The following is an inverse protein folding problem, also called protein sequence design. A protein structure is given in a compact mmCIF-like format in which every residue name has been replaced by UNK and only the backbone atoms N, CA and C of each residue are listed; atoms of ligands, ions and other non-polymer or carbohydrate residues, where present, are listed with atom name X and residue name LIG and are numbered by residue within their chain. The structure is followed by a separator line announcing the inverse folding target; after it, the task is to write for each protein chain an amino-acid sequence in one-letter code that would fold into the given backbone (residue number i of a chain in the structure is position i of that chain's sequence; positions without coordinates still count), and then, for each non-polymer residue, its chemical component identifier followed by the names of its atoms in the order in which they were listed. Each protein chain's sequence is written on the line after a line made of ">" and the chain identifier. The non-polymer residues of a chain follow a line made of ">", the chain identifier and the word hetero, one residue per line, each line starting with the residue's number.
data_IF_948150413624
#
_entry.id   IF_948150413624
#
_cell.length_a   1.000
_cell.length_b   1.000
_cell.length_c   1.000
_cell.angle_alpha   90.00
_cell.angle_beta   90.00
_cell.angle_gamma   90.00
#
_symmetry.space_group_name_H-M   'P 1'
#
loop_
_entity.id
_entity.type
_entity.pdbx_description
1 polymer ?
#
# COMPACT_ATOMS: atom_id res chain seq x y z
N UNK A 1 -17.39 15.14 9.57
CA UNK A 1 -16.67 13.40 9.34
C UNK A 1 -15.22 13.91 10.54
N UNK A 2 -15.19 13.54 11.50
CA UNK A 2 -14.55 13.54 12.64
C UNK A 2 -13.64 11.73 12.63
N UNK A 3 -12.67 11.60 12.15
CA UNK A 3 -11.67 10.21 12.34
C UNK A 3 -11.80 10.34 14.10
N UNK A 4 -12.67 9.34 14.96
CA UNK A 4 -12.73 8.83 15.99
C UNK A 4 -11.58 8.75 16.93
N UNK A 5 -11.62 8.57 18.35
CA UNK A 5 -10.41 8.77 18.78
C UNK A 5 -9.83 7.25 18.82
N UNK A 6 -9.88 6.06 17.62
CA UNK A 6 -9.31 4.92 17.93
C UNK A 6 -8.25 5.10 16.97
N UNK A 7 -8.10 6.38 16.26
CA UNK A 7 -7.22 6.11 15.27
C UNK A 7 -5.83 6.83 15.83
N UNK A 8 -5.43 7.41 17.28
CA UNK A 8 -4.32 7.93 17.89
C UNK A 8 -4.48 6.51 19.13
N UNK A 9 -2.93 6.74 19.57
CA UNK A 9 -2.12 5.81 20.54
C UNK A 9 -2.75 6.39 21.61
N UNK A 10 -3.20 6.00 22.60
CA UNK A 10 -3.34 6.58 24.48
C UNK A 10 -2.15 6.91 24.63
N UNK A 11 -1.23 7.70 25.20
CA UNK A 11 0.16 8.29 25.48
C UNK A 11 0.28 9.61 26.07
N UNK A 12 1.94 9.46 26.13
CA UNK A 12 1.68 11.55 26.47
C UNK A 12 2.14 11.73 24.94
N UNK A 13 2.57 12.97 24.76
CA UNK A 13 2.83 13.27 23.25
C UNK A 13 1.76 14.12 22.54
N UNK A 14 2.49 14.56 21.34
CA UNK A 14 1.18 15.22 20.59
C UNK A 14 0.41 14.33 19.30
N UNK A 15 -0.82 14.85 19.29
CA UNK A 15 -2.03 14.59 18.74
C UNK A 15 -1.25 13.81 16.84
N UNK A 16 -0.12 14.49 16.90
CA UNK A 16 0.09 14.54 15.00
C UNK A 16 1.15 13.03 15.33
N UNK A 17 2.18 12.94 16.89
CA UNK A 17 2.54 11.89 17.01
C UNK A 17 2.36 10.65 17.32
N UNK A 18 0.82 10.16 17.88
CA UNK A 18 0.02 9.24 18.14
C UNK A 18 -0.82 8.51 17.28
N UNK A 19 -1.06 9.63 16.09
CA UNK A 19 -1.65 9.59 15.11
C UNK A 19 -1.75 7.79 13.92
N UNK A 20 -2.25 7.21 14.06
CA UNK A 20 -2.39 6.28 13.46
C UNK A 20 -1.89 5.87 12.04
N UNK A 21 -2.58 6.98 11.56
CA UNK A 21 -2.87 7.50 9.95
C UNK A 21 -2.10 8.75 9.76
N UNK A 22 -1.06 8.33 8.31
CA UNK A 22 -0.09 9.64 7.83
C UNK A 22 -1.04 9.79 6.32
N UNK A 23 -1.02 11.17 5.87
CA UNK A 23 -1.75 11.19 4.64
C UNK A 23 -0.30 11.95 4.05
N UNK A 24 -0.05 11.38 2.63
CA UNK A 24 1.19 12.02 2.16
C UNK A 24 1.03 12.00 0.89
N UNK A 25 0.41 13.47 0.24
CA UNK A 25 0.72 13.58 -1.46
C UNK A 25 1.18 14.63 -1.52
N UNK A 26 1.68 15.76 -2.67
CA UNK A 26 2.68 16.74 -3.11
C UNK A 26 2.26 18.36 -1.97
N UNK A 27 0.77 18.42 -2.06
CA UNK A 27 0.58 19.24 -1.00
C UNK A 27 0.50 19.06 0.32
N UNK A 28 1.04 18.61 1.06
CA UNK A 28 1.37 18.30 2.35
C UNK A 28 2.83 19.36 2.82
N UNK A 29 2.57 19.45 3.88
CA UNK A 29 3.79 20.24 4.52
C UNK A 29 4.76 19.43 4.47
N UNK A 30 6.23 19.85 4.29
CA UNK A 30 7.28 19.24 4.57
C UNK A 30 7.79 19.08 5.51
N UNK A 31 7.12 19.66 6.91
CA UNK A 31 7.35 19.21 8.60
C UNK A 31 6.42 17.54 8.55
N UNK A 32 5.50 18.03 7.88
CA UNK A 32 4.14 16.65 8.41
C UNK A 32 5.08 15.82 7.53
N UNK A 33 5.44 15.64 6.19
CA UNK A 33 5.80 14.48 5.57
C UNK A 33 7.15 13.87 6.34
N UNK A 34 7.96 14.76 7.13
CA UNK A 34 9.02 14.61 7.79
C UNK A 34 8.24 13.38 8.72
N UNK A 35 7.88 13.98 9.99
CA UNK A 35 6.88 13.53 10.63
C UNK A 35 6.30 12.22 10.99
N UNK A 36 5.55 11.95 9.64
CA UNK A 36 4.80 10.76 9.02
C UNK A 36 6.19 9.66 8.66
N UNK A 37 7.29 10.49 7.81
CA UNK A 37 8.16 9.48 7.47
C UNK A 37 8.82 8.89 8.91
N UNK A 38 9.12 9.59 9.58
CA UNK A 38 10.02 9.29 10.93
C UNK A 38 9.10 7.88 11.64
N UNK A 39 8.01 7.95 11.93
CA UNK A 39 7.12 7.78 12.25
C UNK A 39 6.52 6.26 11.54
N UNK A 40 6.67 6.87 10.30
CA UNK A 40 5.93 5.26 9.62
C UNK A 40 7.30 4.09 9.48
N UNK A 41 8.41 4.89 9.41
CA UNK A 41 9.89 3.81 9.24
C UNK A 41 10.03 3.36 10.65
N UNK A 42 9.63 3.95 11.91
CA UNK A 42 10.25 3.57 13.27
C UNK A 42 9.29 2.66 13.57
N UNK A 43 9.73 1.40 14.49
CA UNK A 43 9.06 0.18 14.67
C UNK A 43 8.80 0.72 16.18
N UNK A 44 8.77 1.30 16.97
CA UNK A 44 8.22 2.59 17.84
C UNK A 44 7.53 3.43 17.36
N UNK A 45 7.37 4.07 16.42
CA UNK A 45 6.46 5.39 15.80
C UNK A 45 5.07 4.61 15.86
N UNK A 46 4.41 5.71 15.90
CA UNK A 46 2.61 5.23 16.10
C UNK A 46 2.01 5.16 14.70
N UNK A 47 2.61 5.76 13.33
CA UNK A 47 2.16 5.71 12.04
C UNK A 47 2.25 4.05 11.55
N UNK A 48 0.95 3.60 11.55
CA UNK A 48 0.87 2.17 10.86
C UNK A 48 0.41 2.39 9.09
N UNK A 49 -0.44 3.25 8.99
CA UNK A 49 -0.92 3.48 7.75
C UNK A 49 -1.01 4.69 6.81
N UNK A 50 -0.03 4.95 5.66
CA UNK A 50 -0.08 6.00 5.22
C UNK A 50 -0.80 5.89 3.55
N UNK A 51 -1.93 7.08 4.07
CA UNK A 51 -2.63 7.34 2.65
C UNK A 51 -1.81 8.18 1.42
N UNK A 52 -1.62 7.61 0.70
CA UNK A 52 -0.24 8.41 -0.37
C UNK A 52 -1.34 8.50 -1.64
N UNK A 53 -0.57 9.54 -2.65
CA UNK A 53 -0.97 9.60 -4.08
C UNK A 53 0.45 8.71 -4.32
N UNK A 54 0.40 8.69 -5.86
CA UNK A 54 1.25 8.35 -6.84
C UNK A 54 2.72 8.98 -6.60
N UNK A 55 2.58 10.04 -6.15
CA UNK A 55 3.94 11.08 -5.48
C UNK A 55 4.71 9.98 -4.53
N UNK A 56 4.54 9.45 -3.52
CA UNK A 56 4.99 8.65 -2.90
C UNK A 56 6.91 8.53 -3.40
N UNK A 57 7.25 9.46 -3.51
CA UNK A 57 8.64 9.35 -4.46
C UNK A 57 9.52 8.13 -4.34
N UNK A 58 10.23 8.23 -5.40
CA UNK A 58 11.51 7.44 -5.62
C UNK A 58 12.06 6.31 -4.33
N UNK A 59 12.60 7.89 -3.16
CA UNK A 59 13.28 7.45 -2.18
C UNK A 59 12.57 6.79 -1.21
N UNK A 60 11.36 6.50 -1.03
CA UNK A 60 10.51 5.78 -0.12
C UNK A 60 11.10 4.72 0.31
N UNK A 61 11.93 4.32 0.99
CA UNK A 61 12.60 3.15 1.57
C UNK A 61 11.45 2.68 2.77
N UNK A 62 10.84 1.66 2.82
CA UNK A 62 10.11 1.19 3.93
C UNK A 62 9.82 -0.26 4.16
N UNK A 63 11.01 -0.48 4.86
CA UNK A 63 11.72 -1.93 4.87
C UNK A 63 10.48 -3.28 4.94
N UNK A 64 9.38 -2.36 6.05
CA UNK A 64 8.25 -3.77 6.44
C UNK A 64 7.06 -3.32 6.36
N UNK A 65 6.78 -2.76 5.05
CA UNK A 65 5.83 -2.56 4.50
C UNK A 65 4.95 -4.22 3.79
N UNK A 66 4.26 -4.47 4.41
CA UNK A 66 3.38 -5.86 3.82
C UNK A 66 2.43 -5.57 3.23
N UNK A 67 1.66 -4.52 3.28
CA UNK A 67 0.52 -4.60 2.47
C UNK A 67 0.28 -3.56 1.69
N UNK A 68 0.38 -3.14 0.38
CA UNK A 68 -0.06 -2.01 -0.73
C UNK A 68 -1.39 -2.30 -1.33
N UNK A 69 -2.59 -1.17 -0.88
CA UNK A 69 -3.58 -1.46 -1.45
C UNK A 69 -3.71 -0.13 -2.64
N UNK A 70 -4.21 -0.98 -3.44
CA UNK A 70 -4.84 0.06 -4.58
C UNK A 70 -6.17 0.31 -4.81
N UNK A 71 -6.49 1.81 -4.67
CA UNK A 71 -7.65 1.86 -5.04
C UNK A 71 -7.93 2.51 -6.29
N UNK A 72 -8.46 2.06 -7.29
CA UNK A 72 -8.42 2.73 -8.48
C UNK A 72 -6.45 1.74 -8.95
N UNK A 73 -6.77 1.40 -10.41
CA UNK A 73 -5.43 0.76 -10.56
C UNK A 73 -4.70 1.89 -11.52
N UNK A 74 -3.47 1.83 -11.14
CA UNK A 74 -1.81 3.04 -11.69
C UNK A 74 -2.55 3.58 -13.45
N UNK A 75 -2.28 3.94 -13.83
CA UNK A 75 -2.49 4.26 -15.02
C UNK A 75 -1.84 3.53 -16.13
N UNK A 76 -0.55 3.12 -15.95
CA UNK A 76 0.45 2.62 -16.65
C UNK A 76 0.94 1.42 -15.75
N UNK A 77 0.86 -0.11 -15.88
CA UNK A 77 1.61 -1.40 -15.76
C UNK A 77 2.80 -1.39 -14.88
N UNK A 78 4.03 -0.47 -15.59
CA UNK A 78 5.18 -0.12 -15.08
C UNK A 78 5.11 0.38 -13.45
N UNK A 79 4.02 1.52 -13.45
CA UNK A 79 3.10 2.77 -11.86
C UNK A 79 2.88 1.32 -11.35
N UNK A 80 1.61 0.90 -11.88
CA UNK A 80 1.34 -0.45 -10.78
C UNK A 80 2.28 -1.66 -10.55
N UNK A 81 3.34 -1.78 -10.84
CA UNK A 81 4.45 -2.70 -10.16
C UNK A 81 5.36 -2.11 -9.48
N UNK A 82 5.94 -0.53 -9.84
CA UNK A 82 6.58 0.02 -9.29
C UNK A 82 6.13 0.55 -7.85
N UNK A 83 4.60 0.96 -7.56
CA UNK A 83 4.14 1.28 -6.41
C UNK A 83 3.73 -0.24 -6.03
N UNK A 84 3.49 -1.46 -5.84
CA UNK A 84 3.53 -3.00 -5.40
C UNK A 84 4.77 -3.11 -5.37
N UNK A 85 5.67 -2.83 -5.65
CA UNK A 85 7.13 -3.51 -5.35
C UNK A 85 7.88 -2.27 -4.37
N UNK A 86 6.99 -1.87 -3.42
CA UNK A 86 7.08 -0.78 -2.15
C UNK A 86 7.27 -1.93 -0.70
N UNK A 87 6.52 -2.92 -1.06
CA UNK A 87 6.18 -4.02 -0.34
C UNK A 87 7.27 -5.35 -0.37
N UNK A 88 7.32 -5.74 0.95
CA UNK A 88 8.35 -6.94 1.24
C UNK A 88 9.84 -6.76 0.37
N UNK A 89 10.16 -5.56 1.14
CA UNK A 89 11.45 -5.48 0.99
C UNK A 89 12.29 -6.07 1.81
N UNK A 90 11.72 -6.56 2.92
CA UNK A 90 12.67 -7.35 3.79
C UNK A 90 12.27 -9.01 3.47
N UNK A 91 11.99 -9.06 2.32
CA UNK A 91 11.88 -10.81 2.68
C UNK A 91 10.52 -11.75 3.14
N UNK A 92 9.96 -10.90 3.38
CA UNK A 92 8.72 -10.95 4.59
C UNK A 92 7.20 -11.20 3.02
N UNK A 93 6.47 -12.06 3.02
CA UNK A 93 5.24 -12.39 2.50
C UNK A 93 4.67 -10.96 2.54
N UNK A 94 4.33 -10.09 1.15
CA UNK A 94 3.68 -9.35 1.11
C UNK A 94 2.08 -9.56 -0.06
N UNK A 95 1.49 -8.25 0.10
CA UNK A 95 0.54 -8.14 -0.28
C UNK A 95 0.24 -7.00 -1.30
N UNK A 96 0.26 -7.30 -2.68
CA UNK A 96 -0.77 -5.93 -3.66
C UNK A 96 -2.13 -6.44 -3.66
N UNK A 97 -2.70 -5.89 -3.47
CA UNK A 97 -4.31 -5.86 -3.14
C UNK A 97 -4.38 -4.10 -4.07
N UNK A 98 -5.56 -4.97 -5.32
CA UNK A 98 -5.90 -4.05 -6.13
C UNK A 98 -7.38 -3.35 -6.20
N UNK A 99 -8.25 -2.35 -6.10
CA UNK A 99 -9.26 -2.50 -5.69
C UNK A 99 -10.24 -1.36 -7.04
N UNK A 100 -10.81 -2.07 -8.02
CA UNK A 100 -11.14 -1.29 -8.72
C UNK A 100 -12.56 -1.30 -9.13
N UNK A 101 -13.53 0.15 -9.84
CA UNK A 101 -14.64 -0.11 -10.63
C UNK A 101 -14.41 0.41 -12.05
N UNK A 102 -15.80 0.55 -12.69
CA UNK A 102 -15.41 0.75 -14.40
C UNK A 102 -15.13 2.12 -14.84
N UNK A 103 -15.31 3.17 -13.62
CA UNK A 103 -14.85 4.58 -13.23
C UNK A 103 -13.41 4.65 -13.30
N UNK A 104 -12.73 3.84 -12.51
CA UNK A 104 -10.97 3.90 -12.07
C UNK A 104 -10.54 3.44 -13.59
N UNK A 105 -11.32 2.20 -14.33
CA UNK A 105 -10.22 2.53 -15.79
C UNK A 105 -10.34 3.36 -16.76
N UNK A 106 -11.27 4.50 -16.55
CA UNK A 106 -11.28 5.20 -18.00
C UNK A 106 -10.10 6.03 -18.46
N UNK A 107 -8.92 6.54 -17.22
CA UNK A 107 -7.60 6.71 -17.58
C UNK A 107 -6.44 5.62 -17.83
N UNK A 108 -6.59 4.48 -17.30
CA UNK A 108 -6.06 3.48 -17.38
C UNK A 108 -5.34 2.72 -18.84
N UNK A 109 -4.30 2.37 -19.01
CA UNK A 109 -3.67 1.98 -20.53
C UNK A 109 -4.29 0.79 -21.09
N UNK A 110 -4.74 0.37 -21.85
CA UNK A 110 -5.28 -0.60 -23.05
C UNK A 110 -4.69 -2.50 -21.69
N UNK A 111 -3.27 -1.93 -21.80
CA UNK A 111 -2.76 -3.45 -20.99
C UNK A 111 -3.11 -3.09 -19.56
N UNK A 112 -3.03 -2.55 -19.10
CA UNK A 112 -3.78 -2.41 -17.50
C UNK A 112 -4.90 -3.10 -17.35
N UNK A 113 -5.99 -2.40 -18.55
CA UNK A 113 -7.47 -2.82 -18.78
C UNK A 113 -7.45 -4.69 -19.08
N UNK A 114 -6.49 -5.22 -19.72
CA UNK A 114 -6.42 -6.52 -20.45
C UNK A 114 -5.91 -7.33 -19.20
N UNK A 115 -4.66 -6.65 -18.49
CA UNK A 115 -4.36 -7.58 -17.18
C UNK A 115 -5.47 -7.54 -16.05
N UNK A 116 -6.22 -6.73 -15.65
CA UNK A 116 -6.93 -6.81 -14.53
C UNK A 116 -8.37 -7.91 -15.08
N UNK A 117 -8.68 -7.95 -16.09
CA UNK A 117 -9.28 -8.45 -16.72
C UNK A 117 -8.98 -9.85 -17.09
N UNK A 118 -7.59 -10.16 -16.92
CA UNK A 118 -7.70 -11.94 -17.56
C UNK A 118 -7.58 -12.82 -16.38
N UNK A 119 -8.23 -14.07 -17.46
CA UNK A 119 -8.58 -15.41 -16.42
C UNK A 119 -7.17 -15.77 -15.66
N UNK A 120 -5.81 -15.23 -16.40
CA UNK A 120 -4.65 -16.01 -15.46
C UNK A 120 -4.23 -15.57 -14.49
N UNK A 121 -3.25 -15.96 -14.11
CA UNK A 121 -2.27 -15.22 -12.73
C UNK A 121 -2.12 -14.06 -12.96
N UNK A 122 -2.42 -13.12 -11.80
CA UNK A 122 -2.09 -11.45 -12.68
C UNK A 122 -0.87 -11.34 -12.30
N UNK A 123 0.27 -12.07 -11.63
CA UNK A 123 1.53 -11.64 -11.49
C UNK A 123 1.98 -12.07 -12.89
N UNK A 124 1.89 -13.23 -13.79
CA UNK A 124 2.01 -13.84 -15.33
C UNK A 124 1.53 -12.64 -16.19
N UNK A 125 0.25 -12.11 -16.22
CA UNK A 125 -0.47 -11.05 -16.55
C UNK A 125 0.23 -9.41 -16.73
N UNK A 126 0.75 -9.55 -15.59
CA UNK A 126 1.70 -8.20 -15.63
C UNK A 126 3.08 -8.33 -16.01
N UNK A 127 3.77 -9.47 -15.75
CA UNK A 127 4.89 -9.86 -16.61
C UNK A 127 5.18 -9.78 -17.89
N UNK A 128 4.01 -10.09 -18.30
CA UNK A 128 4.31 -10.95 -19.56
C UNK A 128 4.42 -9.60 -20.84
N UNK A 129 3.82 -8.48 -20.37
CA UNK A 129 3.86 -7.17 -20.54
C UNK A 129 5.94 -6.47 -20.75
N UNK A 130 6.65 -7.34 -19.79
CA UNK A 130 8.25 -7.30 -20.01
C UNK A 130 9.12 -8.40 -20.19
N UNK A 131 8.26 -9.74 -20.35
CA UNK A 131 8.94 -10.84 -21.34
C UNK A 131 8.25 -12.00 -21.57
N UNK A 132 7.87 -12.35 -22.60
CA UNK A 132 7.35 -13.11 -22.98
C UNK A 132 7.26 -14.76 -22.37
N UNK A 133 8.66 -14.91 -21.93
CA UNK A 133 8.71 -16.19 -21.64
C UNK A 133 8.99 -16.62 -20.01
N UNK A 134 7.78 -15.75 -19.89
CA UNK A 134 7.73 -15.89 -18.06
C UNK A 134 7.22 -17.48 -17.98
N UNK A 135 7.94 -18.45 -16.85
CA UNK A 135 7.63 -19.29 -16.13
C UNK A 135 7.84 -19.50 -14.89
N UNK A 136 6.92 -19.06 -14.12
CA UNK A 136 7.09 -18.65 -12.53
C UNK A 136 7.40 -20.10 -11.96
N UNK A 137 8.71 -20.57 -11.85
CA UNK A 137 9.14 -21.63 -10.95
C UNK A 137 9.17 -20.92 -9.71
N UNK A 138 8.57 -21.63 -8.78
CA UNK A 138 8.43 -21.38 -7.08
C UNK A 138 7.20 -20.34 -6.88
N UNK A 139 6.22 -21.34 -6.39
CA UNK A 139 5.83 -21.26 -5.21
C UNK A 139 5.60 -20.44 -4.01
N UNK A 140 5.48 -18.78 -4.12
CA UNK A 140 5.05 -17.59 -3.63
C UNK A 140 3.53 -17.45 -4.13
N UNK A 141 2.63 -18.17 -2.99
CA UNK A 141 1.04 -18.15 -2.89
C UNK A 141 0.74 -16.37 -4.03
N UNK A 142 0.09 -16.60 -4.67
CA UNK A 142 0.01 -15.17 -5.55
C UNK A 142 -2.09 -15.02 -5.15
N UNK A 143 -2.33 -14.64 -4.07
CA UNK A 143 -3.87 -14.38 -3.33
C UNK A 143 -3.53 -12.69 -4.37
N UNK A 144 -4.66 -12.27 -5.13
CA UNK A 144 -5.33 -11.08 -5.37
C UNK A 144 -6.36 -11.00 -5.11
N UNK A 145 -6.34 -10.35 -3.90
CA UNK A 145 -8.17 -10.25 -3.09
C UNK A 145 -8.62 -9.03 -3.78
N UNK A 146 -9.45 -9.24 -4.39
CA UNK A 146 -10.40 -8.20 -5.27
C UNK A 146 -11.58 -7.75 -3.97
N UNK A 147 -11.69 -6.88 -3.66
CA UNK A 147 -12.98 -6.31 -2.91
C UNK A 147 -13.48 -5.29 -3.14
N UNK A 148 -14.13 -4.15 -2.97
CA UNK A 148 -14.50 -2.93 -3.39
C UNK A 148 -14.68 -1.99 -1.97
N UNK A 149 -14.18 -1.23 -1.87
CA UNK A 149 -13.92 -0.17 -1.22
C UNK A 149 -13.09 0.97 -0.84
N UNK A 150 -13.52 2.14 -0.78
CA UNK A 150 -12.21 3.33 -1.07
C UNK A 150 -11.02 3.57 -0.07
N UNK A 151 -10.29 4.66 -1.11
CA UNK A 151 -8.71 5.19 -0.63
C UNK A 151 -8.01 4.64 -1.62
N UNK A 152 -7.02 5.49 -2.62
CA UNK A 152 -5.86 5.92 -3.45
C UNK A 152 -4.21 4.89 -3.38
N UNK A 153 -4.21 4.43 -2.58
CA UNK A 153 -3.01 3.69 -2.68
C UNK A 153 -2.76 4.02 -0.31
N UNK A 154 -3.00 2.99 -0.12
CA UNK A 154 -3.16 2.96 1.58
C UNK A 154 -1.80 1.68 1.47
N UNK A 155 -0.88 1.88 2.34
CA UNK A 155 0.55 1.34 2.61
C UNK A 155 0.26 1.09 3.98
N UNK A 156 0.25 -0.24 4.05
CA UNK A 156 0.44 -0.55 6.00
C UNK A 156 0.99 -1.49 6.36
N UNK A 157 1.84 -1.01 7.02
CA UNK A 157 2.71 -2.01 7.80
C UNK A 157 2.25 -2.74 9.43
N UNK A 158 2.55 -4.34 8.90
CA UNK A 158 1.93 -5.28 9.98
C UNK A 158 2.96 -5.29 11.23
N UNK A 159 2.86 -4.70 12.21
CA UNK A 159 3.40 -4.67 13.41
C UNK A 159 2.71 -5.60 14.27
N UNK A 160 2.99 -6.78 14.70
CA UNK A 160 2.79 -7.87 15.34
C UNK A 160 1.84 -6.96 16.99
N UNK A 161 0.43 -6.95 16.67
CA UNK A 161 0.07 -6.16 17.67
C UNK A 161 0.05 -6.92 19.30
N UNK A 162 1.22 -6.94 19.99
CA UNK A 162 1.40 -7.54 20.65
C UNK A 162 0.20 -7.95 21.41
N UNK A 163 -0.99 -8.69 21.78
CA UNK A 163 -1.91 -8.43 22.11
C UNK A 163 -1.89 -7.97 23.80
N UNK A 164 -2.41 -7.16 23.57
CA UNK A 164 -2.76 -6.21 25.16
C UNK A 164 -4.46 -6.45 24.70
N UNK A 165 -4.33 -7.69 25.09
CA UNK A 165 -5.94 -8.39 25.20
C UNK A 165 -5.71 -8.35 26.98
N UNK A 166 -6.47 -7.22 27.16
CA UNK A 166 -6.65 -7.09 28.34
C UNK A 166 -7.30 -8.18 28.91
N UNK A 167 -6.51 -9.05 30.37
CA UNK A 167 -7.80 -9.92 31.13
C UNK A 167 -8.38 -8.85 31.76
N UNK A 168 -9.70 -9.45 31.51
CA UNK A 168 -11.08 -8.89 32.75
C UNK A 168 -11.86 -10.60 32.72
#
# INVERSE_FOLDING_TARGET
>A
MSLGKEIYIEGDGSISENCLLGVFYSGVFQEMKGTINTSFKDLQGATRVVFATSSLGMDANYPKVEYIIHYGPAGSIVSQLQEACRAGRNGIQAHNIIYYEGRHLIHCDKLVKTTLKSNSCLRVAMYSAFDENIDLYYHYICVAQIVTNIVTVVIAQCLSLKNSVRSK
#
